data_IF_518241402065
#
_entry.id   IF_518241402065
#
_cell.length_a   1.000
_cell.length_b   1.000
_cell.length_c   1.000
_cell.angle_alpha   90.00
_cell.angle_beta   90.00
_cell.angle_gamma   90.00
#
_symmetry.space_group_name_H-M   'P 1'
#
loop_
_entity.id
_entity.type
_entity.pdbx_description
1 polymer ?
#
# COMPACT_ATOMS: atom_id res chain seq x y z
N UNK A 1 54.25 -4.66 0.46
CA UNK A 1 52.64 -5.01 0.01
C UNK A 1 51.62 -4.18 0.30
N UNK A 2 50.69 -4.32 -1.36
CA UNK A 2 49.44 -3.14 -0.65
C UNK A 2 49.13 -2.59 0.32
N UNK A 3 49.02 -0.93 0.52
CA UNK A 3 47.89 -0.24 0.85
C UNK A 3 46.75 -0.05 0.00
N UNK A 4 45.44 -0.27 0.66
CA UNK A 4 44.06 -0.45 -0.39
C UNK A 4 43.85 1.50 0.00
N UNK A 5 43.55 2.02 -0.90
CA UNK A 5 42.86 3.55 -1.30
C UNK A 5 41.48 3.05 -1.50
N UNK A 6 40.59 3.90 -0.40
CA UNK A 6 39.22 3.33 -0.50
C UNK A 6 38.76 4.39 -1.93
N UNK A 7 38.02 3.87 -2.76
CA UNK A 7 37.42 4.27 -3.53
C UNK A 7 36.29 5.36 -3.22
N UNK A 8 36.30 6.99 -3.40
CA UNK A 8 35.09 7.35 -3.16
C UNK A 8 33.94 7.19 -4.19
N UNK A 9 32.21 7.64 -4.25
CA UNK A 9 31.36 7.35 -4.84
C UNK A 9 31.73 8.45 -6.16
N UNK A 10 32.08 7.87 -7.35
CA UNK A 10 32.02 8.51 -8.51
C UNK A 10 30.65 9.12 -8.79
N UNK A 11 30.82 10.68 -9.01
CA UNK A 11 29.79 11.64 -9.56
C UNK A 11 28.76 10.82 -10.75
N UNK A 12 27.47 11.16 -10.42
CA UNK A 12 26.83 10.58 -11.83
C UNK A 12 27.23 11.43 -13.16
N UNK A 13 27.79 11.14 -13.61
CA UNK A 13 27.84 11.44 -14.98
C UNK A 13 26.52 12.18 -15.97
N UNK A 14 27.19 13.27 -16.60
CA UNK A 14 26.08 14.64 -16.73
C UNK A 14 25.62 13.80 -18.15
N UNK A 15 24.52 13.11 -18.17
CA UNK A 15 23.68 12.82 -19.39
C UNK A 15 23.33 14.33 -19.85
N UNK A 16 24.48 14.61 -20.98
CA UNK A 16 23.95 16.11 -21.94
C UNK A 16 23.06 15.44 -23.19
N UNK A 17 21.32 16.15 -22.59
CA UNK A 17 20.58 16.50 -23.44
C UNK A 17 21.64 17.38 -24.50
N UNK A 18 21.40 17.13 -25.39
CA UNK A 18 21.50 17.84 -26.64
C UNK A 18 20.88 19.25 -26.70
N UNK A 19 20.79 20.54 -25.81
CA UNK A 19 20.55 21.65 -26.15
C UNK A 19 21.26 22.28 -26.98
N UNK A 20 20.75 23.31 -27.84
CA UNK A 20 21.09 24.28 -28.94
C UNK A 20 22.32 24.87 -28.37
N UNK A 21 23.12 24.71 -29.46
CA UNK A 21 24.73 26.07 -29.21
C UNK A 21 24.04 27.26 -28.69
N UNK A 22 24.42 28.20 -27.29
CA UNK A 22 24.10 29.09 -27.40
C UNK A 22 23.23 29.67 -26.14
N UNK A 23 22.51 28.57 -25.36
CA UNK A 23 21.80 29.06 -24.84
C UNK A 23 22.36 29.14 -23.28
N UNK A 24 22.27 30.11 -22.69
CA UNK A 24 22.22 30.42 -21.28
C UNK A 24 21.75 30.20 -20.05
N UNK A 25 21.73 29.15 -19.26
CA UNK A 25 20.69 28.97 -18.26
C UNK A 25 22.00 28.76 -17.13
N UNK A 26 20.61 28.72 -15.68
CA UNK A 26 21.10 28.88 -14.42
C UNK A 26 20.73 27.72 -13.71
N UNK A 27 21.51 26.84 -12.98
CA UNK A 27 20.95 26.02 -12.19
C UNK A 27 20.72 26.12 -10.77
N UNK A 28 19.74 25.72 -9.87
CA UNK A 28 19.68 25.48 -8.93
C UNK A 28 19.08 23.84 -8.64
N UNK A 29 20.23 23.44 -7.42
CA UNK A 29 20.37 22.22 -6.83
C UNK A 29 20.12 22.34 -5.21
N UNK A 30 19.55 23.44 -5.02
CA UNK A 30 19.41 23.56 -3.55
C UNK A 30 18.54 22.70 -3.08
N UNK A 31 17.32 21.91 -3.95
CA UNK A 31 16.71 20.66 -3.42
C UNK A 31 17.48 19.51 -3.66
N UNK A 32 17.42 18.79 -2.81
CA UNK A 32 18.29 17.29 -2.94
C UNK A 32 17.59 16.58 -3.83
N UNK A 33 18.25 15.88 -4.89
CA UNK A 33 17.80 15.07 -6.01
C UNK A 33 17.13 15.42 -6.78
N UNK A 34 16.84 16.57 -7.19
CA UNK A 34 16.27 17.54 -7.94
C UNK A 34 17.26 18.90 -8.41
N UNK A 35 17.61 19.03 -9.73
CA UNK A 35 18.14 19.86 -10.65
C UNK A 35 17.21 20.64 -11.34
N UNK A 36 17.10 22.05 -11.32
CA UNK A 36 16.36 22.97 -11.50
C UNK A 36 17.12 24.09 -12.81
N UNK A 37 16.74 24.18 -13.69
CA UNK A 37 17.43 24.89 -14.98
C UNK A 37 16.60 25.62 -15.59
N UNK A 38 16.82 27.10 -15.48
CA UNK A 38 16.42 28.55 -15.50
C UNK A 38 17.24 28.83 -16.83
N UNK A 39 16.33 28.98 -17.84
CA UNK A 39 16.38 29.56 -19.57
C UNK A 39 16.27 31.51 -19.28
N UNK A 40 17.58 31.98 -19.78
CA UNK A 40 17.86 33.38 -20.26
C UNK A 40 16.35 34.23 -20.74
N UNK A 41 16.38 33.27 -21.89
CA UNK A 41 15.79 33.69 -22.98
C UNK A 41 14.47 33.22 -23.07
N UNK A 42 13.59 33.59 -23.98
CA UNK A 42 12.09 33.51 -24.35
C UNK A 42 12.26 32.20 -25.23
N UNK A 43 13.11 30.91 -24.46
CA UNK A 43 12.78 29.97 -25.09
C UNK A 43 11.13 29.39 -24.71
N UNK A 44 10.72 28.52 -25.81
CA UNK A 44 9.66 27.53 -25.51
C UNK A 44 9.17 27.29 -24.08
N UNK A 45 10.58 26.74 -23.35
CA UNK A 45 10.62 26.19 -21.95
C UNK A 45 10.87 27.07 -21.07
N UNK A 46 10.60 27.84 -20.55
CA UNK A 46 11.31 28.79 -19.19
C UNK A 46 11.30 27.97 -17.76
N UNK A 47 11.32 26.91 -17.62
CA UNK A 47 12.01 26.11 -16.41
C UNK A 47 11.80 24.58 -16.92
N UNK A 48 12.88 23.62 -16.51
CA UNK A 48 12.90 22.83 -16.52
C UNK A 48 13.43 21.84 -15.10
N UNK A 49 13.12 21.52 -14.96
CA UNK A 49 13.22 20.27 -13.26
C UNK A 49 13.32 19.22 -13.56
N UNK A 50 14.85 18.80 -13.45
CA UNK A 50 15.69 17.28 -13.60
C UNK A 50 15.53 16.63 -12.45
N UNK A 51 14.54 15.47 -11.89
CA UNK A 51 15.03 14.51 -10.61
C UNK A 51 16.35 14.01 -11.03
N UNK A 52 16.77 13.23 -10.12
CA UNK A 52 18.16 12.38 -9.89
C UNK A 52 17.66 10.99 -9.56
N UNK A 53 16.45 11.23 -8.98
CA UNK A 53 15.73 9.20 -8.21
C UNK A 53 14.85 9.35 -9.31
N UNK A 54 14.15 8.00 -9.41
CA UNK A 54 12.84 7.58 -9.89
C UNK A 54 11.81 7.68 -8.86
N UNK A 55 11.40 9.09 -9.32
CA UNK A 55 10.52 10.04 -8.28
C UNK A 55 9.24 9.79 -9.01
N UNK A 56 8.98 8.35 -8.48
CA UNK A 56 7.14 8.13 -8.92
C UNK A 56 6.03 9.00 -8.49
N UNK A 57 6.33 10.32 -8.77
CA UNK A 57 5.46 11.40 -8.35
C UNK A 57 4.57 11.49 -8.67
N UNK A 58 3.34 10.55 -8.67
CA UNK A 58 1.78 11.30 -8.52
C UNK A 58 1.10 12.10 -8.27
N UNK A 59 2.09 13.55 -8.14
CA UNK A 59 2.13 14.93 -7.67
C UNK A 59 1.93 15.38 -9.25
N UNK A 60 3.13 15.51 -10.23
CA UNK A 60 3.35 15.89 -11.28
C UNK A 60 2.91 15.06 -12.30
N UNK A 61 2.29 14.26 -12.61
CA UNK A 61 1.50 13.73 -13.75
C UNK A 61 0.70 14.25 -13.89
N UNK A 62 0.13 15.00 -14.97
CA UNK A 62 -1.09 15.54 -15.27
C UNK A 62 -2.17 14.44 -14.84
N UNK A 63 -3.19 14.66 -14.56
CA UNK A 63 -3.92 13.56 -14.65
C UNK A 63 -4.41 13.17 -15.79
N UNK A 64 -4.17 11.69 -16.15
CA UNK A 64 -4.01 11.32 -17.42
C UNK A 64 -5.09 10.47 -17.63
N UNK A 65 -6.25 10.88 -18.23
CA UNK A 65 -7.36 9.47 -18.67
C UNK A 65 -7.36 9.30 -19.73
N UNK A 66 -6.84 7.96 -20.21
CA UNK A 66 -6.25 7.82 -21.45
C UNK A 66 -7.68 7.47 -22.43
N UNK A 67 -9.30 8.22 -22.07
CA UNK A 67 -10.41 7.97 -22.78
C UNK A 67 -10.79 8.99 -23.22
N UNK A 68 -10.80 10.32 -23.10
CA UNK A 68 -11.87 11.24 -22.98
C UNK A 68 -11.45 12.71 -23.88
N UNK A 69 -10.30 12.51 -24.28
CA UNK A 69 -9.69 13.72 -25.73
C UNK A 69 -10.30 15.51 -24.50
N UNK A 70 -10.55 15.48 -23.57
CA UNK A 70 -10.58 16.48 -22.93
C UNK A 70 -9.16 16.68 -21.92
N UNK A 71 -8.80 18.02 -21.80
CA UNK A 71 -7.27 18.33 -21.78
C UNK A 71 -7.53 18.16 -20.17
N UNK A 72 -6.93 17.28 -19.41
CA UNK A 72 -6.66 17.63 -18.19
C UNK A 72 -6.20 19.00 -17.54
N UNK A 73 -6.36 19.27 -16.40
CA UNK A 73 -6.16 20.62 -16.11
C UNK A 73 -4.32 20.32 -15.58
N UNK A 74 -3.52 21.70 -16.24
CA UNK A 74 -2.05 21.75 -15.80
C UNK A 74 -1.96 21.81 -14.34
N UNK A 75 -0.68 20.76 -13.90
CA UNK A 75 -0.48 21.25 -12.30
C UNK A 75 0.09 22.59 -12.47
N UNK A 76 -0.34 23.07 -11.27
CA UNK A 76 0.91 24.33 -10.74
C UNK A 76 1.86 24.52 -9.63
N UNK A 77 2.98 24.62 -10.02
CA UNK A 77 4.32 24.93 -9.60
C UNK A 77 4.50 26.21 -8.69
N UNK A 78 4.99 26.65 -7.65
CA UNK A 78 5.61 27.67 -7.05
C UNK A 78 6.54 27.69 -7.09
N UNK A 79 7.74 28.26 -8.04
CA UNK A 79 9.29 27.97 -7.32
C UNK A 79 9.64 29.57 -7.19
N UNK A 80 10.52 29.76 -6.64
CA UNK A 80 11.01 31.59 -6.09
C UNK A 80 9.74 32.45 -5.96
N UNK A 81 8.38 32.25 -5.63
CA UNK A 81 7.59 33.09 -5.61
C UNK A 81 6.66 33.27 -6.72
N UNK A 82 7.19 32.73 -8.15
CA UNK A 82 6.04 32.28 -9.16
C UNK A 82 5.81 31.23 -9.30
N UNK A 83 4.87 31.20 -9.86
CA UNK A 83 4.00 30.35 -10.52
C UNK A 83 4.52 29.68 -12.18
N UNK A 84 4.14 28.51 -12.56
CA UNK A 84 4.66 27.59 -13.43
C UNK A 84 3.67 26.69 -14.15
N UNK A 85 3.18 26.13 -14.60
CA UNK A 85 2.56 25.12 -15.34
C UNK A 85 3.14 24.09 -16.04
N UNK A 86 3.31 22.67 -16.08
CA UNK A 86 3.66 21.58 -16.26
C UNK A 86 2.92 21.48 -18.09
N UNK A 87 3.98 21.78 -18.60
CA UNK A 87 4.01 21.94 -20.44
C UNK A 87 4.42 20.55 -20.94
N UNK A 88 5.44 19.39 -20.51
CA UNK A 88 5.80 19.00 -21.06
C UNK A 88 6.41 17.77 -19.66
N UNK A 89 6.48 16.17 -19.59
CA UNK A 89 7.00 15.61 -18.95
C UNK A 89 7.47 14.61 -19.64
N UNK A 90 9.23 13.93 -19.25
CA UNK A 90 9.47 13.53 -20.37
C UNK A 90 10.55 12.20 -19.15
N UNK A 91 11.41 11.24 -19.38
CA UNK A 91 12.32 10.67 -18.69
C UNK A 91 13.30 10.36 -19.74
N UNK A 92 14.34 10.66 -18.81
CA UNK A 92 16.01 10.33 -19.08
C UNK A 92 16.30 9.03 -19.36
N UNK A 93 17.30 8.46 -19.75
CA UNK A 93 17.82 7.19 -20.15
C UNK A 93 18.15 6.29 -18.74
N UNK A 94 18.58 7.63 -17.81
CA UNK A 94 18.63 7.18 -16.09
C UNK A 94 17.62 6.63 -15.40
N UNK A 95 16.19 6.98 -16.22
CA UNK A 95 14.64 6.75 -15.40
C UNK A 95 14.12 8.05 -14.82
N UNK A 96 15.51 9.22 -14.83
CA UNK A 96 14.89 10.21 -13.98
C UNK A 96 13.80 10.77 -14.59
N UNK A 97 12.58 11.87 -14.35
CA UNK A 97 11.61 12.07 -14.77
C UNK A 97 12.33 13.91 -15.07
N UNK A 98 12.30 14.60 -16.16
CA UNK A 98 12.22 15.40 -17.00
C UNK A 98 10.89 16.12 -17.34
N UNK A 99 11.01 17.77 -16.53
CA UNK A 99 9.66 18.51 -16.35
C UNK A 99 10.21 19.99 -17.10
N UNK A 100 9.65 20.00 -18.56
CA UNK A 100 9.21 21.46 -19.29
C UNK A 100 8.19 22.33 -18.45
N UNK A 101 8.39 23.26 -17.95
CA UNK A 101 7.52 24.11 -17.37
C UNK A 101 7.37 25.74 -18.18
N UNK A 102 6.47 25.68 -18.24
CA UNK A 102 6.19 27.59 -18.73
C UNK A 102 5.29 28.71 -17.65
N UNK A 103 5.55 29.32 -17.76
CA UNK A 103 4.86 30.62 -16.90
C UNK A 103 3.28 30.35 -16.83
N UNK A 104 2.68 30.41 -16.01
CA UNK A 104 0.95 29.85 -15.45
C UNK A 104 0.38 31.40 -16.07
N UNK A 105 -0.51 31.20 -16.82
CA UNK A 105 -1.04 32.67 -17.30
C UNK A 105 -2.21 33.06 -16.37
N UNK A 106 -1.81 34.12 -15.87
CA UNK A 106 -2.74 35.15 -15.11
C UNK A 106 -4.34 34.90 -15.15
N UNK A 107 -4.83 34.58 -16.61
CA UNK A 107 -6.38 34.38 -16.79
C UNK A 107 -7.03 32.94 -16.56
N UNK A 108 -5.83 32.00 -15.88
CA UNK A 108 -6.43 30.78 -15.62
C UNK A 108 -6.31 30.57 -14.04
N UNK A 109 -7.48 30.08 -13.52
CA UNK A 109 -7.54 30.05 -11.98
C UNK A 109 -6.61 28.71 -11.68
N UNK A 110 -6.02 28.92 -10.37
CA UNK A 110 -5.43 27.91 -10.02
C UNK A 110 -6.32 26.70 -8.94
N UNK A 111 -5.49 25.56 -9.36
CA UNK A 111 -6.09 24.22 -9.41
C UNK A 111 -5.69 23.36 -7.83
N UNK A 112 -3.94 23.39 -8.11
CA UNK A 112 -3.32 22.60 -7.20
C UNK A 112 -2.08 22.85 -7.10
N UNK A 113 -1.67 23.59 -6.21
CA UNK A 113 -0.14 24.36 -5.80
C UNK A 113 0.79 23.27 -5.22
N UNK A 114 1.85 23.34 -5.94
CA UNK A 114 2.95 22.41 -5.39
C UNK A 114 3.76 23.68 -5.26
N UNK A 115 4.69 23.42 -3.98
CA UNK A 115 6.16 24.55 -3.62
C UNK A 115 7.25 23.79 -4.09
N UNK A 116 7.88 24.38 -4.64
CA UNK A 116 9.64 23.34 -5.19
C UNK A 116 10.73 24.25 -4.13
N UNK A 117 10.81 23.73 -3.02
CA UNK A 117 11.47 24.23 -1.71
C UNK A 117 11.96 23.04 -0.89
N UNK A 118 13.23 23.35 -0.65
CA UNK A 118 13.51 21.87 0.09
C UNK A 118 12.69 21.47 1.16
N UNK A 119 12.04 22.59 2.23
CA UNK A 119 11.11 21.84 3.09
C UNK A 119 9.94 21.29 2.83
N UNK A 120 9.24 21.50 1.44
CA UNK A 120 8.25 21.10 1.09
C UNK A 120 8.32 19.72 0.95
N UNK A 121 9.23 19.27 0.14
CA UNK A 121 10.39 18.57 -0.28
C UNK A 121 10.24 17.06 0.90
N UNK A 122 10.90 17.37 2.25
CA UNK A 122 11.16 16.87 3.18
C UNK A 122 10.02 16.23 4.10
N UNK A 123 9.23 17.03 4.00
CA UNK A 123 7.60 16.63 4.34
C UNK A 123 6.86 15.89 3.74
N UNK A 124 6.78 16.15 2.76
CA UNK A 124 6.55 15.00 1.51
C UNK A 124 6.81 13.41 1.54
N UNK A 125 8.05 13.75 1.37
CA UNK A 125 8.87 12.10 2.15
C UNK A 125 8.74 11.22 2.82
N UNK A 126 8.47 12.44 4.02
CA UNK A 126 8.37 11.82 5.35
C UNK A 126 6.68 11.16 5.00
N UNK A 127 6.07 11.87 4.71
CA UNK A 127 4.91 11.54 4.48
C UNK A 127 4.30 10.42 3.54
N UNK A 128 5.12 10.05 2.18
CA UNK A 128 5.25 9.27 1.39
C UNK A 128 5.88 7.89 2.50
N UNK A 129 7.14 8.22 3.39
CA UNK A 129 7.01 7.03 3.99
C UNK A 129 6.29 6.35 5.09
N UNK A 130 5.92 7.38 5.74
CA UNK A 130 4.31 6.76 6.50
C UNK A 130 3.20 6.29 5.88
N UNK A 131 2.87 6.35 4.80
CA UNK A 131 1.85 6.42 4.11
C UNK A 131 2.21 5.01 3.79
N UNK A 132 3.49 4.45 2.90
CA UNK A 132 4.09 3.08 2.89
C UNK A 132 4.16 2.43 4.28
N UNK A 133 4.37 2.22 5.31
CA UNK A 133 4.30 2.18 5.98
C UNK A 133 2.91 1.52 6.59
N UNK A 134 1.91 2.02 6.72
CA UNK A 134 0.55 2.30 7.52
C UNK A 134 0.03 1.43 5.79
N UNK A 135 0.39 1.64 4.65
CA UNK A 135 0.03 0.82 3.24
C UNK A 135 0.47 -0.43 3.43
N UNK A 136 1.72 -0.84 4.31
CA UNK A 136 2.05 -2.01 4.39
C UNK A 136 1.86 -3.01 5.51
N UNK A 137 1.49 -2.40 6.47
CA UNK A 137 0.47 -2.82 7.87
C UNK A 137 -0.67 -2.86 7.02
N UNK A 138 -1.80 -2.24 6.93
CA UNK A 138 -2.52 -2.56 6.19
C UNK A 138 -3.10 -3.72 4.98
N UNK A 139 -1.81 -3.90 4.53
CA UNK A 139 -1.58 -5.26 3.38
C UNK A 139 -1.39 -6.51 4.52
N UNK A 140 -0.68 -6.07 5.33
CA UNK A 140 -0.59 -7.38 6.61
C UNK A 140 -1.80 -7.78 6.56
N UNK A 141 -2.74 -6.72 7.21
CA UNK A 141 -3.75 -7.23 7.91
C UNK A 141 -4.28 -7.43 7.13
N UNK A 142 -4.66 -7.59 6.12
CA UNK A 142 -5.43 -7.85 4.91
C UNK A 142 -5.00 -9.36 4.57
N UNK A 143 -3.72 -9.90 4.44
CA UNK A 143 -3.44 -10.87 4.46
C UNK A 143 -3.79 -12.37 5.72
N UNK A 144 -3.39 -11.23 6.69
CA UNK A 144 -3.31 -12.23 7.71
C UNK A 144 -5.11 -12.50 8.53
N UNK A 145 -6.07 -11.47 7.85
CA UNK A 145 -7.49 -11.25 8.65
C UNK A 145 -8.25 -12.88 8.74
N UNK A 146 -8.08 -13.43 6.97
CA UNK A 146 -8.13 -14.76 7.39
C UNK A 146 -7.58 -16.00 8.47
N UNK A 147 -7.09 -15.77 8.67
CA UNK A 147 -5.99 -16.15 9.82
C UNK A 147 -6.17 -16.19 10.99
N UNK A 148 -6.49 -15.10 11.46
CA UNK A 148 -6.79 -14.36 12.15
C UNK A 148 -8.15 -15.42 12.63
N UNK A 149 -9.33 -14.57 12.46
CA UNK A 149 -10.87 -15.18 12.20
C UNK A 149 -10.87 -16.51 12.82
N UNK A 150 -9.58 -17.86 12.48
CA UNK A 150 -9.58 -18.89 13.38
C UNK A 150 -9.25 -18.61 14.87
N UNK A 151 -8.44 -17.55 15.50
CA UNK A 151 -7.81 -17.63 16.61
C UNK A 151 -9.47 -17.21 17.85
N UNK A 152 -9.13 -17.48 19.05
CA UNK A 152 -10.25 -17.79 20.08
C UNK A 152 -10.44 -15.75 19.76
N UNK A 153 -11.91 -15.59 20.46
CA UNK A 153 -12.37 -13.99 20.57
C UNK A 153 -11.13 -12.92 21.04
N UNK A 154 -10.68 -13.40 22.21
CA UNK A 154 -9.86 -12.69 22.88
C UNK A 154 -8.31 -12.20 22.16
N UNK A 155 -8.15 -13.29 21.44
CA UNK A 155 -6.70 -12.95 20.82
C UNK A 155 -7.08 -12.23 19.88
N UNK A 156 -8.16 -12.24 19.07
CA UNK A 156 -9.06 -11.81 17.64
C UNK A 156 -8.88 -9.95 18.59
N UNK A 157 -9.46 -9.95 19.42
CA UNK A 157 -9.52 -8.76 19.87
C UNK A 157 -8.19 -7.97 20.47
N UNK A 158 -7.16 -8.80 21.01
CA UNK A 158 -6.15 -8.30 21.61
C UNK A 158 -5.03 -7.54 20.03
N UNK A 159 -5.20 -8.38 18.82
CA UNK A 159 -4.70 -8.02 17.71
C UNK A 159 -5.25 -6.97 17.03
N UNK A 160 -6.48 -6.77 17.03
CA UNK A 160 -7.08 -5.49 16.71
C UNK A 160 -6.67 -4.56 17.12
N UNK A 161 -6.21 -4.38 18.65
CA UNK A 161 -5.96 -3.21 18.99
C UNK A 161 -4.28 -2.72 18.68
N UNK A 162 -3.39 -3.76 18.14
CA UNK A 162 -2.42 -3.91 17.64
C UNK A 162 -2.25 -3.33 16.44
N UNK A 163 -2.93 -4.36 15.48
CA UNK A 163 -3.04 -3.68 14.03
C UNK A 163 -4.37 -3.34 13.32
N UNK A 164 -4.89 -2.52 14.52
CA UNK A 164 -5.65 -1.68 14.03
C UNK A 164 -6.97 -2.51 12.45
N UNK A 165 -7.14 -3.35 12.82
CA UNK A 165 -8.04 -3.99 11.91
C UNK A 165 -9.83 -4.55 12.63
N UNK A 166 -10.84 -4.44 11.91
CA UNK A 166 -12.28 -5.35 12.85
C UNK A 166 -12.10 -6.76 12.88
N UNK A 167 -12.27 -6.93 14.51
CA UNK A 167 -12.71 -8.35 14.77
C UNK A 167 -13.59 -9.23 14.01
N UNK A 168 -14.73 -8.49 14.33
CA UNK A 168 -16.04 -9.05 13.94
C UNK A 168 -16.00 -9.22 11.94
N UNK A 169 -15.38 -8.38 12.00
CA UNK A 169 -15.24 -8.38 9.58
C UNK A 169 -14.68 -9.39 9.81
N UNK A 170 -13.27 -9.92 10.37
CA UNK A 170 -12.56 -10.70 10.16
C UNK A 170 -12.75 -12.35 10.61
N UNK A 171 -13.54 -12.14 11.68
CA UNK A 171 -14.47 -13.48 12.21
C UNK A 171 -15.76 -13.78 10.91
N UNK A 172 -16.41 -13.03 10.31
CA UNK A 172 -17.22 -12.96 9.32
C UNK A 172 -16.50 -13.85 8.40
N UNK A 173 -15.26 -12.89 7.43
CA UNK A 173 -14.94 -14.02 6.53
C UNK A 173 -14.57 -14.84 6.65
N UNK A 174 -14.04 -15.39 7.79
CA UNK A 174 -13.30 -16.55 8.00
C UNK A 174 -14.43 -17.17 8.03
N UNK A 175 -15.01 -17.05 8.48
CA UNK A 175 -16.36 -18.01 9.12
C UNK A 175 -16.95 -18.78 7.57
N UNK A 176 -17.54 -17.76 6.47
CA UNK A 176 -17.58 -18.04 5.33
C UNK A 176 -16.86 -18.30 4.63
N UNK A 177 -15.24 -18.36 4.71
CA UNK A 177 -14.60 -19.00 3.87
C UNK A 177 -14.87 -20.71 4.45
N UNK A 178 -14.74 -20.85 5.76
CA UNK A 178 -15.40 -22.38 6.42
C UNK A 178 -16.01 -22.68 5.25
N UNK A 179 -17.66 -22.31 5.99
CA UNK A 179 -18.88 -22.81 4.46
C UNK A 179 -18.41 -22.98 3.81
N UNK A 180 -17.84 -21.61 2.41
CA UNK A 180 -17.85 -22.21 1.08
C UNK A 180 -17.07 -23.41 0.93
N UNK A 181 -15.61 -23.36 2.01
CA UNK A 181 -14.55 -24.35 1.56
C UNK A 181 -14.98 -25.94 1.82
N UNK A 182 -15.72 -25.48 2.92
CA UNK A 182 -15.83 -27.07 3.72
C UNK A 182 -17.26 -27.70 2.87
N UNK A 183 -18.41 -26.98 2.71
CA UNK A 183 -19.85 -27.52 2.06
C UNK A 183 -19.26 -28.18 0.90
N UNK A 184 -18.68 -27.85 -0.07
CA UNK A 184 -18.35 -28.10 -1.05
C UNK A 184 -17.17 -29.59 -1.38
N UNK A 185 -16.51 -29.60 0.21
CA UNK A 185 -15.44 -30.67 -0.26
C UNK A 185 -16.55 -31.57 0.44
N UNK A 186 -17.43 -31.61 1.87
CA UNK A 186 -18.07 -32.08 2.39
C UNK A 186 -19.27 -32.80 1.59
N UNK A 187 -20.01 -32.18 0.78
CA UNK A 187 -20.31 -33.08 -0.33
C UNK A 187 -20.10 -33.90 -1.06
N UNK A 188 -18.96 -33.68 -1.64
CA UNK A 188 -18.15 -34.72 -2.60
C UNK A 188 -17.45 -35.75 -1.73
N UNK A 189 -16.99 -35.33 -0.41
CA UNK A 189 -16.72 -36.80 0.41
C UNK A 189 -17.87 -37.65 0.95
N UNK A 190 -18.84 -36.76 1.01
CA UNK A 190 -19.79 -37.53 1.10
C UNK A 190 -20.45 -38.39 -0.27
N UNK A 191 -20.57 -38.18 -1.09
CA UNK A 191 -20.29 -39.16 -2.38
C UNK A 191 -19.63 -40.26 -2.63
N UNK A 192 -18.46 -39.83 -2.29
CA UNK A 192 -17.51 -41.47 -1.94
C UNK A 192 -17.26 -41.52 -0.94
N UNK A 193 -18.20 -41.09 0.16
CA UNK A 193 -18.53 -42.38 1.08
C UNK A 193 -19.61 -43.43 0.96
N UNK A 194 -20.45 -43.14 -0.04
CA UNK A 194 -21.78 -43.72 -0.76
C UNK A 194 -20.51 -45.04 -1.48
N UNK A 195 -19.61 -44.97 -1.87
CA UNK A 195 -18.56 -45.88 -1.95
C UNK A 195 -17.98 -46.70 -1.44
N UNK A 196 -17.17 -45.69 -0.91
CA UNK A 196 -16.08 -46.65 0.23
C UNK A 196 -16.21 -45.68 1.83
N UNK A 197 -16.02 -47.21 3.01
CA UNK A 197 -15.69 -46.48 4.12
C UNK A 197 -14.64 -45.76 4.69
N UNK A 198 -13.63 -45.62 3.70
CA UNK A 198 -12.63 -44.45 4.37
C UNK A 198 -12.91 -42.87 4.10
N UNK A 199 -13.67 -43.10 3.15
CA UNK A 199 -14.17 -41.34 3.17
C UNK A 199 -15.08 -40.78 3.70
N UNK A 200 -15.25 -41.82 4.78
CA UNK A 200 -17.00 -41.13 5.93
C UNK A 200 -16.36 -40.28 6.87
N UNK A 201 -15.17 -40.87 7.54
CA UNK A 201 -14.37 -39.56 8.34
C UNK A 201 -14.27 -37.99 7.84
N UNK A 202 -13.40 -38.31 6.81
CA UNK A 202 -13.26 -37.07 6.17
C UNK A 202 -14.19 -36.02 5.95
N UNK A 203 -15.30 -37.13 5.07
CA UNK A 203 -16.44 -36.32 5.16
C UNK A 203 -17.27 -35.26 6.64
N UNK A 204 -17.08 -36.39 6.83
CA UNK A 204 -17.43 -36.16 8.67
C UNK A 204 -17.07 -34.91 9.06
N UNK A 205 -15.95 -34.67 9.11
CA UNK A 205 -15.08 -33.77 9.40
C UNK A 205 -15.18 -32.34 8.62
N UNK A 206 -15.32 -32.73 7.47
CA UNK A 206 -15.69 -31.56 6.17
C UNK A 206 -17.52 -30.99 6.51
N UNK A 207 -17.97 -31.90 7.04
CA UNK A 207 -19.48 -31.53 6.97
C UNK A 207 -19.29 -30.59 8.72
N UNK A 208 -18.62 -31.18 9.57
CA UNK A 208 -18.37 -30.33 10.75
C UNK A 208 -17.86 -28.98 10.89
N UNK A 209 -16.64 -28.71 9.65
CA UNK A 209 -16.13 -27.76 9.34
C UNK A 209 -16.82 -26.57 9.31
N UNK A 210 -18.08 -26.94 8.25
CA UNK A 210 -19.01 -26.48 7.36
C UNK A 210 -19.90 -25.88 8.25
N UNK A 211 -20.89 -26.75 8.95
CA UNK A 211 -21.50 -26.05 9.96
C UNK A 211 -20.98 -25.24 11.08
N UNK A 212 -19.70 -25.48 11.26
CA UNK A 212 -19.35 -24.45 12.72
C UNK A 212 -18.98 -23.15 11.98
N UNK A 213 -18.88 -23.07 10.58
CA UNK A 213 -18.55 -21.51 9.62
C UNK A 213 -20.04 -21.52 9.45
N UNK A 214 -21.04 -21.73 9.52
CA UNK A 214 -22.61 -21.41 9.40
C UNK A 214 -22.62 -20.96 10.68
N UNK A 215 -22.98 -21.66 11.78
CA UNK A 215 -22.76 -21.16 13.18
C UNK A 215 -22.26 -19.86 13.46
N UNK A 216 -20.93 -19.80 13.14
CA UNK A 216 -20.31 -18.38 13.94
C UNK A 216 -20.59 -17.46 12.99
N UNK A 217 -20.80 -17.98 11.75
CA UNK A 217 -21.13 -16.68 10.67
C UNK A 217 -22.90 -16.55 11.13
N UNK A 218 -23.27 -16.82 11.53
CA UNK A 218 -24.78 -16.82 12.35
C UNK A 218 -24.07 -16.02 14.11
N UNK A 219 -23.74 -16.15 14.30
CA UNK A 219 -23.42 -15.31 16.13
C UNK A 219 -22.84 -13.85 15.32
N UNK A 220 -21.58 -14.28 14.54
CA UNK A 220 -21.31 -12.73 14.27
C UNK A 220 -22.20 -11.66 13.67
N UNK A 221 -23.55 -12.07 13.17
CA UNK A 221 -24.22 -11.11 12.57
C UNK A 221 -25.63 -11.19 13.64
N UNK A 222 -25.31 -12.01 14.56
CA UNK A 222 -26.91 -11.44 15.74
C UNK A 222 -26.09 -10.66 16.82
N UNK A 223 -24.66 -11.13 17.32
CA UNK A 223 -24.28 -10.32 18.29
C UNK A 223 -23.18 -9.77 18.33
N UNK A 224 -22.89 -8.74 17.21
CA UNK A 224 -21.95 -8.08 16.10
C UNK A 224 -20.70 -8.34 16.97
N UNK A 225 -19.89 -9.49 17.46
CA UNK A 225 -18.80 -10.01 18.24
C UNK A 225 -17.76 -10.92 17.75
N UNK A 226 -16.76 -10.71 17.77
CA UNK A 226 -15.85 -12.10 17.66
C UNK A 226 -16.39 -13.37 17.60
N UNK A 227 -16.04 -13.83 16.68
CA UNK A 227 -15.67 -15.74 17.33
C UNK A 227 -14.77 -16.59 16.29
N UNK A 228 -14.13 -17.13 17.74
CA UNK A 228 -13.11 -17.72 17.10
C UNK A 228 -13.66 -19.53 16.91
N UNK A 229 -12.56 -20.71 16.45
CA UNK A 229 -13.22 -21.69 16.46
C UNK A 229 -13.90 -22.13 17.94
N UNK A 230 -14.73 -22.68 17.75
CA UNK A 230 -15.90 -23.32 18.34
C UNK A 230 -14.99 -24.35 19.04
N UNK A 231 -14.63 -25.26 18.42
CA UNK A 231 -13.70 -25.86 19.07
C UNK A 231 -12.50 -25.97 19.98
N UNK A 232 -11.82 -24.47 19.68
CA UNK A 232 -10.88 -24.11 20.52
C UNK A 232 -11.49 -23.46 21.92
N UNK A 233 -12.45 -22.74 21.31
CA UNK A 233 -13.45 -22.04 22.63
C UNK A 233 -13.39 -23.02 23.76
N UNK A 234 -14.14 -24.30 22.99
CA UNK A 234 -14.69 -25.73 24.02
C UNK A 234 -13.59 -25.87 24.87
N UNK A 235 -12.28 -26.39 24.30
CA UNK A 235 -11.01 -27.06 24.48
C UNK A 235 -10.95 -26.49 25.77
N UNK A 236 -10.33 -25.00 25.36
CA UNK A 236 -9.99 -24.26 26.37
C UNK A 236 -10.88 -23.86 27.53
N UNK A 237 -12.18 -23.54 27.44
CA UNK A 237 -13.07 -24.13 28.43
C UNK A 237 -12.67 -25.66 29.47
N UNK A 238 -12.97 -26.54 28.86
CA UNK A 238 -12.86 -27.84 29.33
C UNK A 238 -11.41 -27.58 29.89
N UNK A 239 -10.09 -27.39 29.52
CA UNK A 239 -8.74 -27.56 30.35
C UNK A 239 -8.54 -26.58 31.50
N UNK A 240 -9.25 -25.46 31.34
CA UNK A 240 -9.50 -24.36 32.48
C UNK A 240 -10.13 -24.83 33.49
N UNK A 241 -11.17 -25.21 32.93
CA UNK A 241 -12.25 -26.57 34.51
C UNK A 241 -11.37 -27.39 34.93
N UNK A 242 -10.81 -28.77 34.10
CA UNK A 242 -10.39 -29.21 34.45
C UNK A 242 -8.61 -28.82 35.43
N UNK A 243 -7.64 -28.21 35.02
CA UNK A 243 -6.64 -27.60 35.59
C UNK A 243 -6.93 -26.88 37.12
N UNK A 244 -8.36 -26.13 37.50
CA UNK A 244 -8.68 -25.18 38.11
C UNK A 244 -9.35 -26.16 39.06
N UNK A 245 -10.19 -27.26 38.55
CA UNK A 245 -10.42 -28.38 39.96
C UNK A 245 -9.08 -29.18 40.60
N UNK A 246 -8.22 -29.57 39.46
CA UNK A 246 -7.08 -30.17 39.72
C UNK A 246 -6.27 -29.69 41.04
N UNK A 247 -6.35 -28.41 41.33
CA UNK A 247 -5.57 -27.53 41.93
C UNK A 247 -6.20 -27.53 43.57
N UNK A 248 -7.24 -27.72 43.81
CA UNK A 248 -8.92 -27.39 44.64
C UNK A 248 -8.40 -28.89 45.38
N UNK A 249 -8.02 -29.44 45.06
CA UNK A 249 -7.75 -30.65 46.09
C UNK A 249 -6.11 -31.51 46.39
N UNK A 250 -5.71 -30.29 46.66
CA UNK A 250 -3.92 -30.64 47.54
C UNK A 250 -4.29 -29.21 48.50
#
# INVERSE_FOLDING_TARGET
MASSEIDSPTNPTNAVSTLSPGETWTSDSSIPGVAIRIYSAPAPYPLVVRSSEDLHWTLFTPLRNERSGINDIPTTVLYAGSAWCVDAASHNEGGAWIYSLRVWPETEAWYKTFELNAPAFQRRREEEKQQKKTDRRLQIAWTYEILVGILPARLQERLAERWQFDPEHASRKNALLHLYLFLPLGALLELAAFISADAFIPAFIACFLAFEGFIRWGHVLASNKPCGFIGFEALHWLLTRVLLFGKYKR
#
